data_IF_235787039170
#
_entry.id   IF_235787039170
#
_cell.length_a   1.000
_cell.length_b   1.000
_cell.length_c   1.000
_cell.angle_alpha   90.00
_cell.angle_beta   90.00
_cell.angle_gamma   90.00
#
_symmetry.space_group_name_H-M   'P 1'
#
loop_
_entity.id
_entity.type
_entity.pdbx_description
1 polymer ?
#
# COMPACT_ATOMS: atom_id res chain seq x y z
N UNK A 1 6.87 -17.29 -20.71
CA UNK A 1 7.56 -15.97 -19.90
C UNK A 1 6.54 -15.43 -18.81
N UNK A 2 7.43 -15.27 -17.67
CA UNK A 2 6.68 -14.53 -16.56
C UNK A 2 6.54 -12.82 -16.70
N UNK A 3 5.98 -12.12 -17.84
CA UNK A 3 6.26 -10.60 -18.05
C UNK A 3 6.06 -10.13 -16.22
N UNK A 4 6.77 -9.49 -15.73
CA UNK A 4 6.83 -8.28 -15.17
C UNK A 4 6.13 -7.12 -15.51
N UNK A 5 4.67 -7.12 -15.42
CA UNK A 5 4.02 -5.69 -15.55
C UNK A 5 5.07 -4.34 -15.11
N UNK A 6 4.88 -3.38 -15.77
CA UNK A 6 5.33 -1.97 -15.63
C UNK A 6 4.17 -1.67 -14.85
N UNK A 7 5.39 -0.97 -13.20
CA UNK A 7 4.38 0.11 -12.39
C UNK A 7 3.92 1.10 -12.71
N UNK A 8 2.74 1.71 -12.81
CA UNK A 8 2.31 2.89 -13.10
C UNK A 8 3.28 4.01 -12.27
N UNK A 9 3.78 5.31 -12.68
CA UNK A 9 4.37 6.21 -12.00
C UNK A 9 4.01 6.32 -10.66
N UNK A 10 2.77 6.44 -9.76
CA UNK A 10 2.24 6.23 -9.16
C UNK A 10 2.40 5.04 -7.63
N UNK A 11 2.45 3.84 -8.49
CA UNK A 11 2.41 2.52 -7.77
C UNK A 11 3.95 2.64 -7.95
N UNK A 12 5.02 3.44 -8.38
CA UNK A 12 6.32 3.24 -8.69
C UNK A 12 6.97 3.79 -7.30
N UNK A 13 6.17 4.91 -7.19
CA UNK A 13 6.30 6.12 -6.35
C UNK A 13 5.52 6.10 -4.85
N UNK A 14 4.52 5.10 -4.90
CA UNK A 14 4.32 4.35 -3.77
C UNK A 14 5.48 3.00 -3.34
N UNK A 15 5.53 1.93 -4.22
CA UNK A 15 6.78 1.15 -3.66
C UNK A 15 8.04 1.65 -3.55
N UNK A 16 8.94 2.68 -4.04
CA UNK A 16 9.78 3.40 -4.06
C UNK A 16 9.52 4.01 -2.30
N UNK A 17 8.67 5.14 -1.85
CA UNK A 17 8.01 5.44 -0.55
C UNK A 17 8.49 4.43 0.89
N UNK A 18 7.83 3.01 0.47
CA UNK A 18 7.09 2.46 0.97
C UNK A 18 8.89 1.39 1.64
N UNK A 19 9.36 1.52 0.36
CA UNK A 19 10.64 0.51 0.29
C UNK A 19 11.72 1.35 1.17
N UNK A 20 11.77 2.46 0.96
CA UNK A 20 13.00 3.39 1.49
C UNK A 20 12.67 3.50 3.45
N UNK A 21 11.65 3.43 3.92
CA UNK A 21 10.55 3.14 5.14
C UNK A 21 11.12 1.85 5.64
N UNK A 22 10.34 0.83 5.23
CA UNK A 22 10.70 -0.55 5.31
C UNK A 22 12.28 -0.72 6.49
N UNK A 23 13.41 -0.34 6.06
CA UNK A 23 14.26 -0.72 7.20
C UNK A 23 14.00 0.02 8.27
N UNK A 24 13.30 0.92 9.23
CA UNK A 24 12.82 1.77 10.13
C UNK A 24 11.62 1.13 11.03
N UNK A 25 10.97 0.06 10.17
CA UNK A 25 9.78 -0.84 10.77
C UNK A 25 10.51 -1.65 11.81
N UNK A 26 9.65 -1.81 12.93
CA UNK A 26 9.97 -2.49 14.13
C UNK A 26 9.41 -3.60 14.31
N UNK A 27 8.38 -3.40 13.74
CA UNK A 27 7.31 -4.80 13.29
C UNK A 27 6.08 -5.21 12.08
N UNK A 28 5.55 -5.75 11.50
CA UNK A 28 4.66 -6.42 10.53
C UNK A 28 3.56 -4.81 11.22
N UNK A 29 3.37 -4.28 11.78
CA UNK A 29 1.90 -3.51 11.65
C UNK A 29 2.77 -2.02 11.63
N UNK A 30 4.04 -2.17 12.26
CA UNK A 30 4.88 -0.81 11.67
C UNK A 30 4.81 -0.25 9.68
N UNK A 31 5.25 -1.89 9.49
CA UNK A 31 5.35 -1.67 7.81
C UNK A 31 3.91 -1.37 7.12
N UNK A 32 2.50 -1.88 7.67
CA UNK A 32 1.32 -2.01 7.46
C UNK A 32 1.18 -0.13 7.37
N UNK A 33 1.39 0.44 8.47
CA UNK A 33 1.47 1.83 8.18
C UNK A 33 2.32 2.66 7.57
N UNK A 34 3.46 2.32 7.10
CA UNK A 34 4.03 2.91 6.20
C UNK A 34 4.04 3.00 4.89
N UNK A 35 3.52 1.42 4.17
CA UNK A 35 2.95 1.31 3.02
C UNK A 35 1.72 2.18 3.46
N UNK A 36 0.80 2.22 4.02
CA UNK A 36 -0.71 2.94 4.21
C UNK A 36 -0.24 4.53 3.97
N UNK A 37 0.42 4.70 4.65
CA UNK A 37 1.51 6.08 4.42
C UNK A 37 1.31 6.60 3.21
N UNK A 38 2.34 5.77 2.18
CA UNK A 38 2.90 5.74 0.84
C UNK A 38 1.55 6.04 -0.10
N UNK A 39 0.71 4.80 0.10
CA UNK A 39 -0.92 4.75 -0.60
C UNK A 39 -1.68 6.01 -0.41
N UNK A 40 -1.78 6.53 0.78
CA UNK A 40 -2.60 7.38 0.94
C UNK A 40 -2.14 8.92 -0.18
N UNK A 41 -0.58 8.87 -0.20
CA UNK A 41 -0.52 10.35 -1.06
C UNK A 41 -0.27 10.32 -3.27
N UNK A 42 -0.92 8.82 -3.02
CA UNK A 42 -0.73 8.79 -4.83
C UNK A 42 -2.00 7.72 -5.00
N UNK A 43 -1.83 8.09 -6.45
CA UNK A 43 -3.27 7.28 -7.16
C UNK A 43 -4.20 7.54 -6.95
N UNK A 44 -5.64 6.54 -7.47
CA UNK A 44 -6.73 6.48 -6.85
C UNK A 44 -6.81 5.98 -5.57
N UNK A 45 -5.93 5.11 -4.75
CA UNK A 45 -5.97 4.96 -3.68
C UNK A 45 -6.05 5.56 -1.98
N UNK A 46 -5.04 6.85 -3.45
CA UNK A 46 -4.63 8.08 -2.09
C UNK A 46 -5.91 9.00 -2.45
N UNK A 47 -6.34 9.18 -3.45
CA UNK A 47 -7.31 9.99 -3.22
C UNK A 47 -8.51 9.38 -2.62
N UNK A 48 -9.04 7.88 -2.71
CA UNK A 48 -10.52 7.46 -1.88
C UNK A 48 -10.09 7.51 -0.40
N UNK A 49 -8.71 7.30 -0.38
CA UNK A 49 -8.23 7.56 1.38
C UNK A 49 -8.51 8.56 1.64
N UNK A 50 -8.44 10.09 1.25
CA UNK A 50 -8.07 11.06 1.40
C UNK A 50 -9.59 11.76 1.79
N UNK A 51 -10.57 11.35 0.78
CA UNK A 51 -12.27 11.36 0.83
C UNK A 51 -12.74 10.47 1.88
N UNK A 52 -12.44 9.87 2.65
CA UNK A 52 -12.60 8.79 3.84
C UNK A 52 -12.27 9.63 4.98
N UNK A 53 -11.41 10.63 4.92
CA UNK A 53 -10.95 11.13 5.87
C UNK A 53 -10.08 10.90 6.45
N UNK A 54 -9.13 9.60 6.11
CA UNK A 54 -8.23 9.23 6.58
C UNK A 54 -6.73 10.34 6.71
N UNK A 55 -6.32 10.81 7.67
CA UNK A 55 -5.92 12.21 7.93
C UNK A 55 -4.18 11.61 7.90
N UNK A 56 -3.33 12.22 7.89
CA UNK A 56 -1.43 12.59 8.32
C UNK A 56 -1.99 11.94 9.75
N UNK A 57 -2.09 10.99 10.19
CA UNK A 57 -1.77 10.43 11.47
C UNK A 57 -0.05 10.69 11.83
N UNK A 58 0.51 10.57 12.87
CA UNK A 58 1.78 10.53 13.61
C UNK A 58 2.00 8.92 13.54
N UNK A 59 3.18 8.65 12.83
CA UNK A 59 3.31 6.83 12.94
C UNK A 59 3.15 6.84 14.58
N UNK A 60 2.51 5.66 15.00
CA UNK A 60 2.57 5.64 16.00
C UNK A 60 4.08 4.68 16.53
N UNK A 61 5.14 4.69 16.65
CA UNK A 61 6.32 3.94 17.10
C UNK A 61 6.32 4.19 18.21
N UNK A 62 5.83 2.68 18.99
CA UNK A 62 6.20 2.75 20.39
C UNK A 62 8.02 2.87 20.73
N UNK A 63 8.08 4.25 21.53
CA UNK A 63 9.90 4.49 21.36
C UNK A 63 9.80 3.44 22.55
N UNK A 64 10.43 2.12 21.98
CA UNK A 64 11.84 1.58 22.97
C UNK A 64 12.68 1.75 22.91
N UNK A 65 14.04 1.46 23.48
CA UNK A 65 14.85 1.77 23.19
C UNK A 65 15.82 1.28 22.41
N UNK A 66 16.51 2.43 21.26
CA UNK A 66 17.25 1.52 20.62
C UNK A 66 18.17 0.91 20.46
N UNK A 67 17.89 -0.15 20.67
CA UNK A 67 19.36 -1.36 19.99
C UNK A 67 20.16 -0.83 18.96
N UNK A 68 20.69 -0.77 18.70
CA UNK A 68 21.48 -0.16 17.75
C UNK A 68 21.09 -1.02 16.36
N UNK A 69 21.60 -0.21 15.16
CA UNK A 69 20.83 -0.98 14.06
C UNK A 69 21.43 -2.21 13.36
N UNK A 70 20.77 -3.37 13.97
CA UNK A 70 21.27 -4.47 12.90
C UNK A 70 20.84 -4.34 11.60
N UNK A 71 22.06 -4.40 11.18
CA UNK A 71 21.95 -4.51 9.78
C UNK A 71 20.56 -4.60 8.67
N UNK A 72 19.87 -3.33 8.15
CA UNK A 72 18.77 -3.99 7.49
C UNK A 72 18.74 -4.72 6.47
N UNK A 73 18.23 -5.87 7.24
CA UNK A 73 18.24 -7.51 6.62
C UNK A 73 17.65 -6.92 5.07
N UNK A 74 17.58 -8.39 4.28
CA UNK A 74 17.51 -8.96 3.15
C UNK A 74 16.12 -9.00 2.85
N UNK A 75 15.39 -9.24 4.54
CA UNK A 75 14.00 -9.63 4.23
C UNK A 75 12.91 -8.21 4.12
N UNK A 76 13.33 -7.11 4.30
CA UNK A 76 12.67 -5.95 4.19
C UNK A 76 12.71 -5.97 2.64
N UNK A 77 13.19 -5.65 1.53
CA UNK A 77 13.89 -5.75 0.31
C UNK A 77 12.82 -6.70 0.11
N UNK A 78 13.04 -8.06 0.26
CA UNK A 78 11.98 -9.27 -0.07
C UNK A 78 10.75 -9.17 0.54
N UNK A 79 10.05 -8.10 1.58
CA UNK A 79 8.78 -8.24 1.82
C UNK A 79 8.08 -6.84 0.55
N UNK A 80 8.99 -6.05 -0.05
CA UNK A 80 8.69 -5.06 -1.03
C UNK A 80 8.42 -5.62 -2.23
N UNK A 81 9.47 -6.48 -2.77
CA UNK A 81 9.94 -7.01 -3.74
C UNK A 81 8.30 -8.25 -3.90
N UNK A 82 8.39 -8.49 -2.68
CA UNK A 82 6.87 -9.49 -2.39
C UNK A 82 5.65 -8.95 -2.93
N UNK A 83 5.43 -8.04 -1.97
CA UNK A 83 4.15 -6.94 -2.01
C UNK A 83 4.24 -6.39 -3.66
N UNK A 84 5.20 -6.12 -4.79
CA UNK A 84 5.05 -5.84 -5.84
C UNK A 84 5.04 -6.74 -7.12
N UNK A 85 5.36 -7.98 -7.01
CA UNK A 85 5.21 -8.94 -7.30
C UNK A 85 3.72 -9.78 -7.37
N UNK A 86 3.14 -9.41 -5.96
CA UNK A 86 1.25 -9.81 -6.00
C UNK A 86 1.01 -9.00 -6.77
N UNK A 87 0.98 -7.54 -6.49
CA UNK A 87 0.45 -6.75 -7.37
C UNK A 87 0.39 -6.93 -8.45
N UNK A 88 1.61 -7.48 -9.19
CA UNK A 88 2.00 -7.47 -11.22
C UNK A 88 0.72 -9.12 -11.39
N UNK A 89 0.84 -9.90 -10.25
CA UNK A 89 -0.39 -11.25 -10.51
C UNK A 89 -1.99 -10.67 -10.48
N UNK A 90 -2.27 -9.54 -9.31
CA UNK A 90 -3.63 -8.79 -9.93
C UNK A 90 -3.80 -7.78 -10.98
N UNK A 91 -2.98 -7.34 -11.46
CA UNK A 91 -2.95 -6.37 -12.78
C UNK A 91 -2.83 -7.33 -14.03
N UNK A 92 -2.22 -8.51 -13.92
CA UNK A 92 -2.51 -9.91 -14.88
C UNK A 92 -3.94 -10.42 -15.01
N UNK A 93 -3.99 -10.65 -13.93
CA UNK A 93 -5.44 -10.88 -13.85
C UNK A 93 -6.44 -10.45 -14.18
N UNK A 94 -6.44 -9.25 -13.87
CA UNK A 94 -7.73 -8.05 -14.69
C UNK A 94 -7.70 -7.42 -16.32
N UNK A 95 -5.77 -8.25 -16.73
CA UNK A 95 -6.22 -8.08 -18.06
C UNK A 95 -5.02 -6.81 -18.01
N UNK A 96 -4.25 -5.93 -17.25
CA UNK A 96 -4.01 -4.53 -17.62
C UNK A 96 -2.29 -4.77 -17.91
N UNK A 97 -2.04 -3.35 -18.28
CA UNK A 97 -0.67 -3.55 -19.06
C UNK A 97 0.05 -2.78 -18.08
N UNK A 98 -0.41 -2.56 -17.13
CA UNK A 98 0.43 -1.74 -15.94
C UNK A 98 0.44 -2.50 -14.65
N UNK A 99 0.65 -1.77 -13.73
CA UNK A 99 0.34 -2.10 -11.72
C UNK A 99 -0.12 -0.81 -11.22
N UNK A 100 -1.29 -0.72 -10.79
CA UNK A 100 -2.03 0.37 -10.25
C UNK A 100 -1.64 0.59 -8.66
N UNK A 101 -1.87 1.64 -8.34
CA UNK A 101 -2.36 1.88 -6.74
C UNK A 101 -2.98 0.68 -6.20
N UNK A 102 -4.10 0.87 -7.12
CA UNK A 102 -5.35 -0.52 -6.25
C UNK A 102 -4.49 -1.82 -6.26
N UNK A 103 -4.13 -2.46 -7.41
CA UNK A 103 -3.32 -3.64 -7.09
C UNK A 103 -2.23 -3.83 -6.55
N UNK A 104 -1.74 -2.74 -6.18
CA UNK A 104 -0.55 -2.67 -4.79
C UNK A 104 -2.01 -2.70 -3.26
N UNK A 105 -2.10 -2.08 -3.58
CA UNK A 105 -3.62 -2.48 -2.03
C UNK A 105 -4.26 -3.31 -2.02
N UNK A 106 -4.81 -3.95 -3.36
CA UNK A 106 -5.50 -5.65 -2.92
C UNK A 106 -4.08 -6.80 -2.63
N UNK A 107 -2.57 -6.58 -3.16
CA UNK A 107 -1.46 -7.40 -2.41
C UNK A 107 -1.16 -6.76 -1.29
N UNK A 108 -1.64 -5.90 -0.21
CA UNK A 108 -1.55 -5.16 0.91
C UNK A 108 -2.19 -5.92 1.70
N UNK A 109 -3.33 -5.91 1.37
CA UNK A 109 -4.43 -7.01 1.83
C UNK A 109 -4.39 -8.46 1.80
N UNK A 110 -3.79 -8.97 1.24
CA UNK A 110 -3.26 -10.18 1.09
C UNK A 110 -1.79 -10.73 1.70
N UNK A 111 -0.61 -9.81 1.61
CA UNK A 111 0.29 -9.93 2.80
C UNK A 111 0.17 -9.43 4.26
N UNK A 112 -0.70 -8.25 4.41
CA UNK A 112 -0.70 -7.93 5.75
C UNK A 112 -1.90 -8.12 6.60
N UNK A 113 -3.03 -8.77 5.73
CA UNK A 113 -4.53 -9.09 6.10
C UNK A 113 -4.90 -8.11 7.53
N UNK A 114 -5.11 -8.56 8.95
CA UNK A 114 -5.67 -7.95 9.29
C UNK A 114 -4.73 -6.63 9.96
N UNK A 115 -3.63 -6.91 10.10
CA UNK A 115 -2.62 -5.51 10.22
C UNK A 115 -2.51 -4.45 9.56
N UNK A 116 -3.23 -4.67 7.99
CA UNK A 116 -3.68 -3.98 7.01
C UNK A 116 -4.95 -2.67 7.27
N UNK A 117 -6.20 -3.70 7.78
CA UNK A 117 -7.39 -3.38 8.16
C UNK A 117 -7.17 -2.32 9.99
N UNK A 118 -6.18 -3.15 10.55
CA UNK A 118 -5.87 -2.22 11.99
C UNK A 118 -5.47 -0.90 11.38
N UNK A 119 -4.55 -0.90 10.25
CA UNK A 119 -4.09 0.37 10.35
C UNK A 119 -5.25 1.38 9.30
N UNK A 120 -5.80 0.79 8.73
CA UNK A 120 -6.58 1.54 8.37
C UNK A 120 -7.50 1.81 9.44
N UNK A 121 -8.29 1.42 10.44
CA UNK A 121 -8.78 1.54 11.49
C UNK A 121 -8.51 2.51 12.35
N UNK A 122 -7.34 2.25 12.79
CA UNK A 122 -6.43 3.56 13.86
C UNK A 122 -6.54 5.00 12.96
N UNK A 123 -6.64 4.86 11.47
CA UNK A 123 -6.59 5.87 10.61
C UNK A 123 -8.52 6.88 10.84
N UNK A 124 -9.18 5.82 10.88
CA UNK A 124 -10.43 6.40 10.87
C UNK A 124 -11.21 5.51 9.78
N UNK A 125 -10.85 4.54 8.99
CA UNK A 125 -11.67 4.01 7.78
C UNK A 125 -11.60 2.38 8.16
N UNK A 126 -12.49 1.76 7.34
CA UNK A 126 -12.31 0.39 7.10
C UNK A 126 -12.17 0.18 5.65
N UNK A 127 -11.73 -1.55 5.47
CA UNK A 127 -11.43 -1.85 4.04
C UNK A 127 -12.95 -2.02 3.78
N UNK A 128 -14.22 -2.61 4.08
CA UNK A 128 -15.62 -2.07 3.39
C UNK A 128 -15.55 -0.62 2.34
N UNK A 129 -15.38 0.15 3.48
CA UNK A 129 -15.42 1.73 2.88
C UNK A 129 -14.61 2.17 1.72
N UNK A 130 -13.24 1.98 1.90
CA UNK A 130 -12.37 1.80 1.20
C UNK A 130 -12.77 1.39 -0.30
N UNK A 131 -12.95 0.16 -0.22
CA UNK A 131 -13.42 -0.66 -1.41
C UNK A 131 -14.85 -0.50 -2.10
N UNK A 132 -15.66 0.03 -1.62
CA UNK A 132 -17.50 0.92 -1.87
C UNK A 132 -16.80 2.33 -2.76
N UNK A 133 -15.65 2.77 -2.35
CA UNK A 133 -15.57 4.00 -2.77
C UNK A 133 -14.35 3.99 -3.91
N UNK A 134 -13.33 2.67 -3.74
CA UNK A 134 -12.62 2.89 -5.18
C UNK A 134 -13.70 2.13 -5.87
N UNK A 135 -15.09 1.53 -6.18
CA UNK A 135 -15.84 1.33 -6.57
C UNK A 135 -16.83 2.31 -7.15
N UNK A 136 -16.53 3.36 -6.77
CA UNK A 136 -18.00 4.44 -7.03
C UNK A 136 -16.61 5.91 -8.05
N UNK A 137 -15.36 5.41 -8.01
CA UNK A 137 -14.31 6.44 -8.53
C UNK A 137 -14.26 5.50 -10.13
N UNK A 138 -14.12 4.23 -10.13
CA UNK A 138 -14.06 3.34 -11.43
C UNK A 138 -15.80 3.81 -12.03
N UNK A 139 -17.01 3.46 -11.55
CA UNK A 139 -18.16 4.02 -12.73
C UNK A 139 -18.14 5.35 -12.85
N UNK A 140 -17.33 6.65 -11.54
CA UNK A 140 -17.16 7.94 -12.67
C UNK A 140 -16.82 8.30 -13.75
N UNK A 141 -15.38 7.37 -13.95
CA UNK A 141 -14.74 7.81 -15.13
C UNK A 141 -15.28 7.37 -16.14
N UNK A 142 -16.40 6.34 -16.07
CA UNK A 142 -17.28 5.84 -17.54
C UNK A 142 -18.30 6.52 -17.75
N UNK A 143 -18.96 7.52 -16.95
CA UNK A 143 -19.84 8.39 -17.62
C UNK A 143 -19.14 10.10 -18.17
N UNK A 144 -17.77 10.09 -18.40
CA UNK A 144 -17.82 11.13 -19.52
C UNK A 144 -17.10 11.33 -20.63
N UNK A 145 -18.39 10.91 -21.61
CA UNK A 145 -17.66 10.95 -22.90
C UNK A 145 -19.22 11.83 -23.79
#
# INVERSE_FOLDING_TARGET
>A
MRQTLQLSQDAALVAALAGTAMPFSHSAEDQAERWLRALRMHGEVGIALQALGVGEAPLMTRSEPVSRPAAAAPLDEEITERVVRRAGEYAAGRGADCVCTVDLLFALFEVYDRLMDRALYLRGASRVELLERLATVDCAVETGH
#
